data_IF_018240202318
#
_entry.id   IF_018240202318
#
_cell.length_a   1.000
_cell.length_b   1.000
_cell.length_c   1.000
_cell.angle_alpha   90.00
_cell.angle_beta   90.00
_cell.angle_gamma   90.00
#
_symmetry.space_group_name_H-M   'P 1'
#
loop_
_entity.id
_entity.type
_entity.pdbx_description
1 polymer ?
#
# COMPACT_ATOMS: atom_id res chain seq x y z
N UNK A 1 -16.24 3.18 19.72
CA UNK A 1 -16.22 2.35 20.57
C UNK A 1 -16.43 3.09 22.29
N UNK A 2 -16.87 1.86 23.02
CA UNK A 2 -17.16 2.37 24.15
C UNK A 2 -16.87 1.43 24.96
N UNK A 3 -15.25 2.69 26.03
CA UNK A 3 -14.69 2.42 26.70
C UNK A 3 -14.88 1.43 28.37
N UNK A 4 -16.00 1.39 28.14
CA UNK A 4 -17.03 0.65 29.75
C UNK A 4 -17.55 -0.81 29.18
N UNK A 5 -17.30 -0.95 27.64
CA UNK A 5 -17.46 -2.75 27.40
C UNK A 5 -16.33 -2.92 27.26
N UNK A 6 -16.79 -4.91 27.18
CA UNK A 6 -15.76 -5.83 26.21
C UNK A 6 -15.59 -5.64 24.95
N UNK A 7 -15.12 -6.24 24.39
CA UNK A 7 -15.09 -6.68 22.81
C UNK A 7 -15.74 -7.19 22.50
N UNK A 8 -16.49 -8.50 23.57
CA UNK A 8 -17.24 -8.72 22.98
C UNK A 8 -18.88 -8.55 23.07
N UNK A 9 -19.04 -7.56 23.74
CA UNK A 9 -20.65 -6.81 24.47
C UNK A 9 -20.56 -5.37 22.95
N UNK A 10 -19.45 -5.25 22.81
CA UNK A 10 -18.96 -4.05 21.88
C UNK A 10 -19.77 -4.07 19.91
N UNK A 11 -19.43 -5.28 19.73
CA UNK A 11 -19.77 -6.12 19.11
C UNK A 11 -21.24 -6.41 18.89
N UNK A 12 -21.72 -7.14 19.75
CA UNK A 12 -23.09 -7.80 19.75
C UNK A 12 -23.95 -6.81 20.08
N UNK A 13 -23.94 -5.75 20.96
CA UNK A 13 -24.51 -4.78 20.71
C UNK A 13 -25.06 -3.94 19.36
N UNK A 14 -23.48 -3.48 18.66
CA UNK A 14 -23.70 -3.07 17.42
C UNK A 14 -24.44 -4.17 16.41
N UNK A 15 -23.87 -5.87 16.11
CA UNK A 15 -24.85 -6.21 16.09
C UNK A 15 -25.71 -7.36 16.30
N UNK A 16 -26.99 -7.20 16.52
CA UNK A 16 -27.73 -7.91 17.51
C UNK A 16 -28.39 -9.24 16.86
N UNK A 17 -28.24 -9.23 15.89
CA UNK A 17 -28.81 -10.60 15.22
C UNK A 17 -27.80 -11.77 14.79
N UNK A 18 -26.26 -11.08 15.06
CA UNK A 18 -25.08 -12.02 15.18
C UNK A 18 -25.11 -13.13 16.14
N UNK A 19 -24.93 -14.21 15.82
CA UNK A 19 -24.90 -15.38 17.02
C UNK A 19 -23.84 -15.09 17.95
N UNK A 20 -23.66 -15.73 19.41
CA UNK A 20 -22.70 -15.47 19.78
C UNK A 20 -21.42 -16.08 19.25
N UNK A 21 -21.14 -17.34 18.30
CA UNK A 21 -20.56 -17.95 17.77
C UNK A 21 -19.72 -17.53 16.45
N UNK A 22 -20.79 -16.69 15.58
CA UNK A 22 -20.51 -15.57 14.48
C UNK A 22 -19.88 -14.32 15.17
N UNK A 23 -19.90 -13.78 16.08
CA UNK A 23 -18.99 -12.83 17.06
C UNK A 23 -17.99 -13.20 17.22
N UNK A 24 -17.39 -14.52 17.80
CA UNK A 24 -16.52 -14.87 18.23
C UNK A 24 -15.30 -15.40 17.18
N UNK A 25 -16.26 -16.00 16.09
CA UNK A 25 -15.66 -16.56 14.81
C UNK A 25 -15.05 -15.07 14.47
N UNK A 26 -15.59 -14.01 14.06
CA UNK A 26 -15.31 -12.63 13.58
C UNK A 26 -14.12 -11.88 14.14
N UNK A 27 -14.18 -12.01 15.75
CA UNK A 27 -13.37 -11.70 16.43
C UNK A 27 -11.89 -12.25 15.85
N UNK A 28 -12.39 -13.48 16.43
CA UNK A 28 -10.43 -14.48 15.76
C UNK A 28 -9.68 -14.09 14.69
N UNK A 29 -10.59 -13.88 13.62
CA UNK A 29 -9.73 -13.17 12.22
C UNK A 29 -9.24 -11.93 12.71
N UNK A 30 -9.53 -11.37 13.62
CA UNK A 30 -9.18 -10.22 14.06
C UNK A 30 -7.65 -10.25 15.40
N UNK A 31 -7.61 -11.49 15.59
CA UNK A 31 -6.70 -12.03 16.87
C UNK A 31 -7.36 -11.63 17.92
N UNK A 32 -8.70 -11.51 18.40
CA UNK A 32 -8.89 -12.08 19.29
C UNK A 32 -9.69 -13.62 19.09
N UNK A 33 -8.83 -14.18 20.42
CA UNK A 33 -9.25 -15.41 20.47
C UNK A 33 -9.42 -15.98 21.83
N UNK A 34 -10.14 -17.14 22.59
CA UNK A 34 -10.59 -17.70 23.70
C UNK A 34 -11.36 -16.42 24.57
N UNK A 35 -10.45 -16.22 25.41
CA UNK A 35 -10.85 -15.45 26.65
C UNK A 35 -10.34 -13.50 26.34
N UNK A 36 -9.82 -13.29 25.51
CA UNK A 36 -9.28 -11.90 25.15
C UNK A 36 -10.84 -11.20 24.35
N UNK A 37 -11.50 -12.06 24.01
CA UNK A 37 -12.86 -11.36 23.45
C UNK A 37 -13.90 -10.60 24.48
N UNK A 38 -13.03 -10.31 25.86
CA UNK A 38 -13.71 -10.47 26.92
C UNK A 38 -13.04 -9.41 27.58
N UNK A 39 -12.06 -8.93 27.22
CA UNK A 39 -11.24 -7.88 27.66
C UNK A 39 -11.77 -6.46 27.37
N UNK A 40 -11.57 -5.75 28.56
CA UNK A 40 -12.43 -4.52 28.78
C UNK A 40 -11.51 -3.45 27.61
N UNK A 41 -12.64 -3.27 26.57
CA UNK A 41 -11.77 -2.15 25.60
C UNK A 41 -11.05 -0.81 26.32
N UNK A 42 -11.54 -0.42 27.52
CA UNK A 42 -10.15 0.38 27.89
C UNK A 42 -9.07 -0.27 28.05
N UNK A 43 -8.85 -1.41 28.47
CA UNK A 43 -7.42 -1.75 29.00
C UNK A 43 -6.63 -2.30 27.42
N UNK A 44 -7.09 -2.23 26.18
CA UNK A 44 -6.61 -2.36 24.85
C UNK A 44 -5.31 -1.62 24.53
N UNK A 45 -4.36 -1.78 23.98
CA UNK A 45 -3.33 -1.41 23.69
C UNK A 45 -3.81 -0.38 22.34
N UNK A 46 -3.13 0.54 21.58
CA UNK A 46 -3.80 1.46 20.43
C UNK A 46 -3.79 0.70 18.84
N UNK A 47 -3.17 -0.93 18.72
CA UNK A 47 -3.51 -1.69 17.82
C UNK A 47 -4.21 -2.51 18.33
N UNK A 48 -4.86 -3.04 19.43
CA UNK A 48 -5.60 -3.51 19.39
C UNK A 48 -7.44 -3.21 19.39
N UNK A 49 -7.15 -1.85 19.85
CA UNK A 49 -8.32 -1.11 19.99
C UNK A 49 -8.73 -0.67 18.17
N UNK A 50 -7.17 -0.30 17.54
CA UNK A 50 -7.46 -0.33 15.79
C UNK A 50 -8.65 -1.71 15.34
N UNK A 51 -7.72 -2.95 15.65
CA UNK A 51 -8.42 -3.93 15.30
C UNK A 51 -10.16 -4.13 15.39
N UNK A 52 -10.36 -3.83 16.63
CA UNK A 52 -11.91 -3.69 17.04
C UNK A 52 -12.35 -2.48 15.98
N UNK A 53 -11.99 -1.44 15.95
CA UNK A 53 -12.58 -0.28 15.22
C UNK A 53 -13.05 -1.38 13.71
N UNK A 54 -11.51 -1.78 13.17
CA UNK A 54 -11.53 -2.50 11.98
C UNK A 54 -13.20 -3.50 11.80
N UNK A 55 -13.02 -4.79 12.88
CA UNK A 55 -13.75 -5.26 13.26
C UNK A 55 -15.51 -4.86 12.73
N UNK A 56 -15.84 -3.29 13.58
CA UNK A 56 -17.14 -2.95 13.34
C UNK A 56 -17.11 -2.60 11.57
N UNK A 57 -16.12 -1.79 11.35
CA UNK A 57 -15.93 -1.39 9.72
C UNK A 57 -16.24 -2.28 8.85
N UNK A 58 -15.28 -3.39 8.97
CA UNK A 58 -15.89 -4.92 7.78
C UNK A 58 -17.57 -4.85 8.11
N UNK A 59 -17.63 -5.57 9.30
CA UNK A 59 -19.23 -6.09 9.82
C UNK A 59 -20.58 -4.82 9.32
N UNK A 60 -19.37 -3.94 9.12
CA UNK A 60 -21.04 -2.43 8.44
C UNK A 60 -21.51 -3.13 6.76
N UNK A 61 -21.04 -3.90 6.10
CA UNK A 61 -21.34 -4.15 4.94
C UNK A 61 -21.31 -3.18 3.87
N UNK A 62 -20.10 -2.14 4.29
CA UNK A 62 -20.28 -1.11 3.72
C UNK A 62 -19.58 -1.43 1.89
N UNK A 63 -20.18 -1.08 1.05
CA UNK A 63 -19.71 -1.22 -0.22
C UNK A 63 -18.87 -0.40 -0.48
N UNK A 64 -18.25 1.15 0.32
CA UNK A 64 -17.47 1.65 0.06
C UNK A 64 -16.42 2.14 1.33
N UNK A 65 -15.11 1.84 1.16
CA UNK A 65 -14.58 2.63 2.83
C UNK A 65 -13.64 3.28 2.01
N UNK A 66 -13.28 4.39 3.35
CA UNK A 66 -12.21 5.15 3.00
C UNK A 66 -11.46 5.66 4.10
N UNK A 67 -9.75 5.10 3.89
CA UNK A 67 -9.05 4.85 5.22
C UNK A 67 -7.87 6.12 5.35
N UNK A 68 -7.74 6.60 6.13
CA UNK A 68 -6.68 7.49 6.02
C UNK A 68 -5.27 6.99 7.16
N UNK A 69 -4.07 6.44 6.41
CA UNK A 69 -3.18 6.11 7.43
C UNK A 69 -3.57 4.76 8.06
N UNK A 70 -3.87 4.10 7.32
CA UNK A 70 -4.53 2.84 8.27
C UNK A 70 -3.94 1.81 8.64
N UNK A 71 -2.68 1.91 8.41
CA UNK A 71 -1.06 1.31 9.30
C UNK A 71 -0.42 2.03 9.81
N UNK A 72 -0.65 3.52 10.15
CA UNK A 72 -0.28 4.02 11.79
C UNK A 72 -0.35 3.70 12.78
N UNK A 73 0.45 3.42 13.80
CA UNK A 73 0.94 2.53 15.14
C UNK A 73 0.26 1.58 14.61
N UNK A 74 0.11 0.30 14.23
CA UNK A 74 -0.15 -0.58 13.83
C UNK A 74 1.37 -1.58 14.35
N UNK A 75 1.31 -2.74 15.10
CA UNK A 75 2.37 -3.56 14.83
C UNK A 75 2.53 -4.50 13.88
N UNK A 76 3.28 -5.00 13.63
CA UNK A 76 3.17 -5.99 12.36
C UNK A 76 2.27 -6.99 12.41
N UNK A 77 1.84 -7.63 13.62
CA UNK A 77 0.35 -8.62 13.49
C UNK A 77 -0.66 -7.92 13.22
N UNK A 78 -1.07 -6.65 13.56
CA UNK A 78 -2.47 -5.83 13.36
C UNK A 78 -1.70 -5.51 12.19
N UNK A 79 -0.99 -5.03 11.33
CA UNK A 79 -1.09 -5.03 9.59
C UNK A 79 -1.17 -6.08 8.81
N UNK A 80 -1.01 -7.34 9.52
CA UNK A 80 -1.50 -8.29 8.44
C UNK A 80 -2.84 -8.65 8.66
N UNK A 81 -3.35 -8.98 9.59
CA UNK A 81 -4.79 -8.40 10.01
C UNK A 81 -5.59 -7.98 9.30
N UNK A 82 -5.50 -6.71 9.10
CA UNK A 82 -5.52 -5.23 8.11
C UNK A 82 -5.53 -5.65 6.97
N UNK A 83 -4.35 -6.13 6.46
CA UNK A 83 -4.13 -6.59 4.95
C UNK A 83 -5.13 -7.77 4.43
N UNK A 84 -5.41 -8.81 5.09
CA UNK A 84 -6.26 -10.18 5.29
C UNK A 84 -7.65 -9.62 4.96
N UNK A 85 -8.23 -9.03 6.00
CA UNK A 85 -9.00 -8.17 6.23
C UNK A 85 -9.82 -7.36 4.96
N UNK A 86 -8.74 -6.30 4.19
CA UNK A 86 -9.00 -5.63 3.08
C UNK A 86 -9.11 -6.93 1.90
N UNK A 87 -8.03 -7.46 1.97
CA UNK A 87 -8.40 -8.34 0.75
C UNK A 87 -9.25 -9.06 0.57
N UNK A 88 -10.21 -9.64 1.23
CA UNK A 88 -11.62 -9.87 1.18
C UNK A 88 -12.61 -9.14 1.33
N UNK A 89 -12.10 -7.86 1.28
CA UNK A 89 -13.66 -7.33 1.02
C UNK A 89 -13.56 -6.72 -0.16
N UNK A 90 -15.37 -6.75 -0.68
CA UNK A 90 -15.63 -7.35 -1.68
C UNK A 90 -16.08 -6.10 -2.57
N UNK A 91 -16.26 -4.26 -1.36
CA UNK A 91 -16.54 -3.42 -2.15
C UNK A 91 -15.06 -2.93 -2.67
N UNK A 92 -15.36 -1.11 -2.67
CA UNK A 92 -14.15 -0.46 -3.15
C UNK A 92 -13.27 0.21 -2.15
N UNK A 93 -12.24 0.02 -2.01
CA UNK A 93 -11.58 1.08 -1.07
C UNK A 93 -10.62 1.95 -1.52
N UNK A 94 -11.08 3.24 -0.62
CA UNK A 94 -9.63 4.35 -1.35
C UNK A 94 -8.94 4.37 0.41
N UNK A 95 -7.89 4.45 -0.11
CA UNK A 95 -6.97 4.72 1.10
C UNK A 95 -5.82 5.64 0.74
N UNK A 96 -5.19 6.33 1.65
CA UNK A 96 -4.17 6.82 1.63
C UNK A 96 -2.99 6.29 2.58
N UNK A 97 -1.89 6.21 2.48
CA UNK A 97 -0.83 5.21 2.94
C UNK A 97 0.64 5.76 2.56
N UNK A 98 1.27 6.23 3.24
CA UNK A 98 2.75 5.80 3.13
C UNK A 98 3.59 4.95 3.13
N UNK A 99 2.52 3.72 3.72
CA UNK A 99 3.81 2.29 3.74
C UNK A 99 3.72 1.59 2.31
N UNK A 100 4.77 1.52 1.77
CA UNK A 100 4.96 1.53 0.09
C UNK A 100 4.52 -0.56 0.15
N UNK A 101 5.16 -0.94 1.23
CA UNK A 101 4.52 -2.76 1.21
C UNK A 101 3.26 -2.93 1.34
N UNK A 102 2.15 -2.13 2.29
CA UNK A 102 1.40 -2.26 2.03
C UNK A 102 0.14 -1.69 0.99
N UNK A 103 0.66 -0.28 0.37
CA UNK A 103 0.07 0.20 -1.15
C UNK A 103 0.13 -1.32 -1.92
N UNK A 104 1.84 -1.89 -2.38
CA UNK A 104 1.66 -2.85 -3.02
C UNK A 104 1.21 -4.21 -2.87
N UNK A 105 0.59 -4.30 -1.43
CA UNK A 105 -0.41 -5.32 -1.23
C UNK A 105 -1.63 -5.43 -1.97
N UNK A 106 -2.26 -4.54 -1.67
CA UNK A 106 -3.64 -3.80 -1.47
C UNK A 106 -4.29 -3.09 -3.00
N UNK A 107 -3.01 -2.13 -3.16
CA UNK A 107 -3.60 -1.24 -4.45
C UNK A 107 -3.81 -2.12 -5.83
N UNK A 108 -4.97 -2.04 -6.40
CA UNK A 108 -5.21 -2.59 -7.88
C UNK A 108 -5.18 -1.20 -8.89
N UNK A 109 -5.06 0.03 -8.27
CA UNK A 109 -4.73 1.47 -8.91
C UNK A 109 -4.10 2.84 -7.86
N UNK A 110 -3.03 2.81 -8.41
CA UNK A 110 -2.55 4.40 -8.00
C UNK A 110 -3.39 5.59 -8.41
N UNK A 111 -3.52 6.53 -7.41
CA UNK A 111 -3.97 8.09 -7.84
C UNK A 111 -3.17 8.84 -7.53
N UNK A 112 -1.93 9.61 -8.40
CA UNK A 112 -1.45 10.41 -8.08
C UNK A 112 -2.03 12.00 -8.44
N UNK A 113 -1.85 12.53 -6.66
CA UNK A 113 -2.42 13.91 -6.36
C UNK A 113 -1.57 14.73 -6.45
N UNK A 114 -1.64 15.78 -7.87
CA UNK A 114 -0.71 17.09 -7.94
C UNK A 114 -1.65 18.27 -7.90
N UNK A 115 -0.87 19.34 -7.36
CA UNK A 115 -1.46 21.17 -7.90
C UNK A 115 -2.88 20.94 -8.72
N UNK A 116 -2.69 20.90 -9.71
CA UNK A 116 -3.52 21.45 -10.93
C UNK A 116 -4.19 19.84 -11.73
N UNK A 117 -3.56 19.06 -11.17
CA UNK A 117 -4.52 17.48 -12.02
C UNK A 117 -3.85 16.15 -10.78
N UNK A 118 -5.42 15.25 -11.08
CA UNK A 118 -5.01 13.98 -10.82
C UNK A 118 -4.73 13.28 -11.66
N UNK A 119 -3.70 12.07 -11.43
CA UNK A 119 -3.25 11.10 -12.62
C UNK A 119 -3.70 9.27 -11.65
N UNK A 120 -4.06 8.53 -12.84
CA UNK A 120 -4.26 7.65 -12.44
C UNK A 120 -3.49 6.23 -13.57
N UNK A 121 -3.22 5.39 -12.71
CA UNK A 121 -2.39 4.74 -13.03
C UNK A 121 -2.91 3.11 -12.31
N UNK A 122 -2.98 1.81 -13.69
CA UNK A 122 -3.45 0.80 -13.28
C UNK A 122 -2.48 0.09 -12.76
N UNK A 123 -2.55 -0.58 -11.28
CA UNK A 123 -1.50 -1.61 -10.77
C UNK A 123 -1.27 -1.18 -9.21
N UNK A 124 -0.34 -1.69 -8.97
CA UNK A 124 0.19 -1.32 -7.62
C UNK A 124 1.44 -0.15 -7.65
N UNK A 125 2.16 0.18 -6.40
CA UNK A 125 2.89 0.98 -6.13
C UNK A 125 4.22 0.88 -7.06
N UNK A 126 4.54 -0.15 -7.11
CA UNK A 126 5.93 -0.72 -8.26
C UNK A 126 5.40 -0.74 -9.79
N UNK A 127 3.96 -0.57 -10.37
CA UNK A 127 3.59 -0.66 -11.68
C UNK A 127 3.40 0.87 -11.69
N UNK A 128 2.84 1.80 -10.75
CA UNK A 128 2.98 3.47 -11.19
C UNK A 128 4.06 3.78 -11.00
N UNK A 129 5.44 3.53 -10.36
CA UNK A 129 6.53 3.97 -10.47
C UNK A 129 7.63 3.21 -12.03
N UNK A 130 7.25 2.08 -12.30
CA UNK A 130 7.31 2.00 -13.96
C UNK A 130 6.81 2.58 -15.11
N UNK A 131 5.20 3.23 -14.72
CA UNK A 131 4.72 3.81 -16.28
C UNK A 131 5.12 5.52 -15.54
N UNK A 132 5.81 5.75 -14.14
CA UNK A 132 6.28 7.04 -13.92
C UNK A 132 7.78 7.39 -14.73
N UNK A 133 8.15 6.31 -14.71
CA UNK A 133 9.64 6.17 -15.01
C UNK A 133 9.43 6.16 -16.36
N UNK A 134 9.76 7.59 -17.31
CA UNK A 134 9.82 7.66 -18.67
C UNK A 134 11.27 6.78 -18.95
N UNK A 135 11.03 6.08 -19.85
CA UNK A 135 12.52 5.15 -20.41
C UNK A 135 13.26 6.15 -20.93
N UNK A 136 14.39 6.41 -19.58
CA UNK A 136 15.55 8.05 -19.61
C UNK A 136 16.69 6.82 -20.15
N UNK A 137 16.52 5.08 -19.98
CA UNK A 137 17.82 4.51 -20.52
C UNK A 137 18.22 4.39 -21.94
N UNK A 138 17.29 4.93 -22.55
CA UNK A 138 17.85 4.86 -23.82
C UNK A 138 18.25 6.05 -24.38
N UNK A 139 17.35 7.26 -23.78
CA UNK A 139 17.98 8.37 -24.86
C UNK A 139 19.84 8.10 -24.03
N UNK A 140 20.13 7.86 -22.72
CA UNK A 140 21.24 8.42 -22.47
C UNK A 140 22.45 7.55 -22.84
N UNK A 141 21.87 6.01 -23.48
CA UNK A 141 23.02 5.59 -24.18
C UNK A 141 23.15 5.86 -25.64
N UNK A 142 21.96 5.92 -26.46
CA UNK A 142 21.98 6.58 -27.79
C UNK A 142 23.10 8.06 -27.53
N UNK A 143 22.87 8.77 -27.03
CA UNK A 143 23.70 10.16 -26.93
C UNK A 143 25.55 9.54 -26.69
N UNK A 144 25.85 8.49 -25.12
CA UNK A 144 27.08 8.16 -25.14
C UNK A 144 27.25 7.64 -26.19
N UNK A 145 26.86 6.53 -26.94
CA UNK A 145 27.19 5.78 -28.49
C UNK A 145 27.56 6.90 -29.99
N UNK A 146 26.58 7.87 -29.71
CA UNK A 146 27.00 8.40 -30.39
C UNK A 146 27.99 9.58 -30.10
N UNK A 147 28.84 9.88 -29.04
CA UNK A 147 29.55 11.02 -28.36
C UNK A 147 31.07 9.85 -28.45
N UNK A 148 31.02 8.54 -28.21
CA UNK A 148 31.80 7.66 -28.35
C UNK A 148 32.45 7.66 -29.87
N UNK A 149 31.62 7.61 -31.06
CA UNK A 149 31.71 7.33 -32.20
C UNK A 149 32.13 8.60 -32.54
N UNK A 150 31.58 9.89 -32.53
CA UNK A 150 32.26 11.13 -32.96
C UNK A 150 33.90 11.54 -32.64
N UNK A 151 34.48 10.96 -31.38
CA UNK A 151 35.79 10.64 -30.36
C UNK A 151 36.55 9.98 -31.44
N UNK A 152 36.05 9.02 -32.24
CA UNK A 152 36.77 7.75 -32.49
C UNK A 152 36.97 8.43 -33.69
N UNK A 153 36.05 9.11 -34.65
CA UNK A 153 36.06 9.59 -35.62
C UNK A 153 37.02 10.86 -36.13
N UNK A 154 37.34 11.61 -34.61
CA UNK A 154 37.90 12.57 -35.00
C UNK A 154 39.56 12.04 -34.33
N UNK A 155 39.54 10.98 -33.27
CA UNK A 155 41.32 10.51 -33.61
C UNK A 155 42.17 9.86 -34.96
N UNK A 156 41.10 9.21 -35.59
CA UNK A 156 41.13 8.34 -36.61
C UNK A 156 41.70 9.67 -38.34
N UNK A 157 40.47 10.80 -38.03
CA UNK A 157 41.02 11.74 -38.73
C UNK A 157 42.29 12.40 -38.56
N UNK A 158 42.67 12.67 -37.31
CA UNK A 158 44.06 13.20 -37.27
C UNK A 158 44.87 12.29 -36.97
N UNK A 159 45.27 10.98 -36.76
CA UNK A 159 46.14 10.01 -37.34
C UNK A 159 46.28 10.15 -38.45
N UNK A 160 45.24 9.77 -39.32
CA UNK A 160 45.41 9.72 -41.28
C UNK A 160 46.36 11.11 -41.65
N UNK A 161 45.69 12.49 -41.12
CA UNK A 161 46.69 13.52 -41.04
C UNK A 161 48.06 14.03 -41.00
N UNK A 162 48.46 12.90 -39.71
CA UNK A 162 49.82 13.07 -39.28
C UNK A 162 50.68 12.28 -40.07
N UNK A 163 50.24 11.22 -40.61
CA UNK A 163 51.04 9.89 -41.84
C UNK A 163 50.69 11.04 -42.57
N UNK A 164 49.91 11.44 -43.67
CA UNK A 164 49.86 12.36 -44.94
C UNK A 164 51.35 13.34 -44.29
N UNK A 165 51.54 13.85 -44.06
CA UNK A 165 52.77 15.07 -43.50
C UNK A 165 53.96 14.48 -43.22
N UNK A 166 54.44 12.97 -43.03
CA UNK A 166 55.40 12.18 -43.09
C UNK A 166 55.89 11.55 -44.32
N UNK A 167 55.28 12.20 -45.47
CA UNK A 167 55.94 11.42 -46.55
C UNK A 167 56.12 12.65 -47.20
#
# INVERSE_FOLDING_TARGET
LNYNKTIFDEISDCYPRMTNQEIRSTLAMFNFRGDDVFKDIAMLSGGERGRVVLTEVLLKQANFLILDEPTNHLDISSKEVLEEALKSFEGTILFISHDRYFINKIATRVIEVQKDQCLSYNGNYDDYLAQKTPVVETTQKVVTEARQRQIIDKKTKNEIKKLERTI
#
